data_IF_927574676488
#
_entry.id   IF_927574676488
#
_cell.length_a   1.000
_cell.length_b   1.000
_cell.length_c   1.000
_cell.angle_alpha   90.00
_cell.angle_beta   90.00
_cell.angle_gamma   90.00
#
_symmetry.space_group_name_H-M   'P 1'
#
loop_
_entity.id
_entity.type
_entity.pdbx_description
1 polymer ?
#
# COMPACT_ATOMS: atom_id res chain seq x y z
N UNK A 1 -6.12 -24.21 14.42
CA UNK A 1 -4.26 -23.54 13.49
C UNK A 1 -5.12 -23.39 12.25
N UNK A 2 -5.88 -24.45 11.48
CA UNK A 2 -6.18 -24.31 10.30
C UNK A 2 -7.25 -22.46 9.79
N UNK A 3 -7.96 -22.18 10.94
CA UNK A 3 -8.85 -21.64 10.66
C UNK A 3 -8.27 -20.06 10.30
N UNK A 4 -6.72 -19.72 11.37
CA UNK A 4 -5.66 -18.74 10.89
C UNK A 4 -5.31 -18.44 9.66
N UNK A 5 -4.95 -19.73 9.01
CA UNK A 5 -4.00 -19.88 7.61
C UNK A 5 -5.24 -19.69 6.35
N UNK A 6 -6.17 -19.54 6.63
CA UNK A 6 -7.48 -19.26 5.24
C UNK A 6 -8.00 -17.55 5.62
N UNK A 7 -7.28 -17.04 6.51
CA UNK A 7 -7.90 -15.57 6.48
C UNK A 7 -6.77 -14.96 5.43
N UNK A 8 -7.73 -14.40 4.53
CA UNK A 8 -6.72 -12.97 3.73
C UNK A 8 -6.33 -11.88 4.37
N UNK A 9 -5.20 -11.94 5.50
CA UNK A 9 -4.47 -10.52 5.94
C UNK A 9 -3.75 -9.99 5.04
N UNK A 10 -4.28 -8.67 5.69
CA UNK A 10 -2.99 -7.58 5.16
C UNK A 10 -1.50 -7.71 5.29
N UNK A 11 -0.70 -8.70 5.91
CA UNK A 11 0.25 -8.55 6.33
C UNK A 11 1.74 -9.09 4.86
N UNK A 12 0.79 -9.26 3.89
CA UNK A 12 1.36 -9.35 2.50
C UNK A 12 1.56 -7.64 1.95
N UNK A 13 0.68 -6.81 2.16
CA UNK A 13 0.52 -5.58 1.32
C UNK A 13 1.53 -4.74 2.26
N UNK A 14 1.12 -4.60 3.48
CA UNK A 14 1.58 -4.15 4.33
C UNK A 14 2.98 -3.89 4.27
N UNK A 15 3.93 -4.93 4.06
CA UNK A 15 5.79 -4.95 3.98
C UNK A 15 6.15 -4.94 2.36
N UNK A 16 5.43 -4.98 1.37
CA UNK A 16 5.59 -5.02 -0.01
C UNK A 16 6.01 -3.71 -0.66
N UNK A 17 5.83 -2.54 -0.04
CA UNK A 17 6.46 -1.25 -0.78
C UNK A 17 7.61 -1.50 -1.05
N UNK A 18 8.95 -2.24 -0.71
CA UNK A 18 10.33 -2.23 -1.06
C UNK A 18 10.56 -3.05 -2.58
N UNK A 19 9.31 -3.25 -2.96
CA UNK A 19 9.02 -4.03 -4.19
C UNK A 19 8.95 -3.04 -5.33
N UNK A 20 7.77 -2.67 -4.60
CA UNK A 20 7.77 -1.16 -5.69
C UNK A 20 8.74 -0.05 -5.85
N UNK A 21 9.59 0.08 -5.02
CA UNK A 21 10.37 1.13 -5.26
C UNK A 21 11.92 0.41 -5.96
N UNK A 22 11.94 -1.20 -5.83
CA UNK A 22 13.32 -1.51 -6.05
C UNK A 22 12.54 -1.85 -7.80
N UNK A 23 11.33 -1.77 -8.07
CA UNK A 23 10.80 -1.69 -9.54
C UNK A 23 10.39 -0.47 -10.13
N UNK A 24 10.92 0.87 -9.69
CA UNK A 24 10.60 2.17 -10.32
C UNK A 24 9.95 2.01 -11.38
N UNK A 25 8.94 2.49 -12.21
CA UNK A 25 8.12 2.80 -13.57
C UNK A 25 8.06 1.64 -14.01
N UNK A 26 8.37 0.62 -13.85
CA UNK A 26 8.06 -1.07 -13.95
C UNK A 26 7.02 -1.63 -13.05
N UNK A 27 5.82 -1.26 -13.31
CA UNK A 27 4.76 -1.53 -12.94
C UNK A 27 4.35 -3.38 -13.10
N UNK A 28 4.73 -3.93 -14.54
CA UNK A 28 4.34 -5.29 -14.63
C UNK A 28 5.63 -6.18 -13.55
N UNK A 29 6.68 -5.50 -13.90
CA UNK A 29 7.74 -5.94 -13.10
C UNK A 29 7.49 -6.02 -11.33
N UNK A 30 6.77 -4.91 -11.06
CA UNK A 30 6.74 -5.13 -9.52
C UNK A 30 5.41 -5.67 -9.70
N UNK A 31 4.44 -5.39 -10.24
CA UNK A 31 3.58 -7.07 -9.82
C UNK A 31 4.33 -8.33 -9.84
N UNK A 32 4.83 -8.74 -10.69
CA UNK A 32 5.05 -9.63 -10.99
C UNK A 32 6.21 -10.30 -9.65
N UNK A 33 7.04 -9.71 -9.36
CA UNK A 33 7.65 -9.55 -8.21
C UNK A 33 7.22 -9.67 -6.59
N UNK A 34 6.04 -8.74 -6.67
CA UNK A 34 5.13 -8.75 -5.21
C UNK A 34 4.22 -10.63 -6.04
N UNK A 35 3.82 -11.01 -6.45
CA UNK A 35 3.71 -12.39 -6.79
C UNK A 35 4.26 -13.10 -6.09
N UNK A 36 5.71 -13.41 -6.11
CA UNK A 36 6.73 -13.89 -5.76
C UNK A 36 6.80 -13.70 -4.65
N UNK A 37 7.26 -12.48 -3.89
CA UNK A 37 7.20 -12.19 -2.85
C UNK A 37 6.49 -12.80 -1.54
N UNK A 38 4.95 -12.51 -2.01
CA UNK A 38 3.29 -12.65 -1.33
C UNK A 38 3.29 -14.25 -0.98
N UNK A 39 3.44 -14.94 -2.45
CA UNK A 39 3.16 -16.40 -2.23
C UNK A 39 4.07 -17.14 -1.17
N UNK A 40 4.71 -16.79 -0.75
CA UNK A 40 5.86 -16.84 0.51
C UNK A 40 4.76 -17.47 1.88
N UNK A 41 4.48 -16.53 2.14
CA UNK A 41 3.89 -16.51 3.17
C UNK A 41 1.79 -16.46 3.43
N UNK A 42 1.40 -15.73 2.52
CA UNK A 42 -0.17 -15.38 1.72
C UNK A 42 -0.47 -16.04 0.14
N UNK A 43 -0.46 -17.19 0.40
CA UNK A 43 -1.25 -18.11 -0.35
C UNK A 43 -2.46 -17.94 -0.91
N UNK A 44 -3.06 -16.61 -0.98
CA UNK A 44 -4.40 -16.71 -1.73
C UNK A 44 -4.51 -15.40 -2.37
N UNK A 45 -5.92 -15.51 -3.06
CA UNK A 45 -6.10 -14.70 -4.66
C UNK A 45 -6.29 -13.01 -4.09
N UNK A 46 -6.81 -13.01 -2.60
CA UNK A 46 -7.28 -11.64 -2.07
C UNK A 46 -6.29 -11.39 -1.60
N UNK A 47 -4.92 -11.48 -1.02
CA UNK A 47 -3.53 -11.09 -0.54
C UNK A 47 -2.69 -10.66 -1.59
N UNK A 48 -2.63 -11.25 -2.59
CA UNK A 48 -1.83 -10.99 -3.86
C UNK A 48 -2.68 -9.89 -4.50
N UNK A 49 -3.94 -9.77 -4.37
CA UNK A 49 -4.50 -8.59 -5.19
C UNK A 49 -4.31 -7.06 -4.45
N UNK A 50 -4.40 -7.27 -2.81
CA UNK A 50 -3.54 -6.45 -2.03
C UNK A 50 -2.34 -5.85 -2.02
N UNK A 51 -1.32 -6.97 -2.32
CA UNK A 51 0.00 -6.44 -2.00
C UNK A 51 0.70 -6.04 -3.77
N UNK A 52 0.00 -6.92 -4.67
CA UNK A 52 0.14 -6.44 -6.14
C UNK A 52 -0.20 -4.76 -6.00
N UNK A 53 -1.74 -4.38 -5.58
CA UNK A 53 -2.00 -3.10 -5.68
C UNK A 53 -0.78 -1.84 -5.10
N UNK A 54 -0.64 -2.12 -3.54
CA UNK A 54 0.13 -1.36 -3.05
C UNK A 54 1.72 -1.68 -3.70
N UNK A 55 2.61 -2.85 -4.23
CA UNK A 55 3.94 -2.68 -5.34
C UNK A 55 3.59 -1.49 -6.49
N UNK A 56 2.55 -1.72 -7.25
CA UNK A 56 2.41 -1.39 -8.86
C UNK A 56 1.99 0.61 -8.42
N UNK A 57 1.05 0.98 -7.58
CA UNK A 57 1.12 1.92 -6.80
C UNK A 57 2.57 2.79 -6.40
N UNK A 58 3.43 2.03 -5.93
CA UNK A 58 4.66 2.50 -4.95
C UNK A 58 5.44 2.61 -6.44
N UNK A 59 5.60 1.60 -7.17
CA UNK A 59 6.50 1.90 -7.98
C UNK A 59 6.21 2.93 -9.23
N UNK A 60 4.70 3.24 -9.11
CA UNK A 60 4.37 4.39 -10.18
C UNK A 60 4.88 5.53 -9.48
N UNK A 61 4.70 5.72 -8.35
CA UNK A 61 5.01 7.18 -7.42
C UNK A 61 5.70 7.87 -7.49
N UNK A 62 6.86 6.92 -7.85
CA UNK A 62 8.19 7.43 -7.82
C UNK A 62 9.18 8.06 -8.89
N UNK A 63 7.80 7.88 -10.00
CA UNK A 63 7.80 8.87 -10.98
C UNK A 63 8.12 9.77 -11.03
N UNK A 64 8.67 11.01 -11.71
CA UNK A 64 8.43 12.47 -11.86
C UNK A 64 7.25 13.10 -12.32
N UNK A 65 6.45 12.18 -13.09
CA UNK A 65 4.92 13.10 -13.45
C UNK A 65 4.32 12.00 -12.90
N UNK A 66 4.17 11.46 -11.49
CA UNK A 66 3.26 11.28 -10.84
C UNK A 66 2.72 11.92 -9.81
N UNK A 67 1.02 11.87 -10.48
CA UNK A 67 0.28 13.14 -9.79
C UNK A 67 -0.67 11.42 -8.43
N UNK A 68 -1.83 12.01 -7.51
CA UNK A 68 -2.11 10.79 -6.74
C UNK A 68 -3.25 10.44 -7.55
N UNK A 69 -3.68 10.70 -8.55
CA UNK A 69 -4.69 10.62 -9.57
C UNK A 69 -4.16 8.90 -10.12
N UNK A 70 -2.55 9.68 -10.60
CA UNK A 70 -2.14 8.34 -11.49
C UNK A 70 -1.85 7.28 -10.61
N UNK A 71 -0.98 7.08 -9.16
CA UNK A 71 -0.81 6.00 -8.47
C UNK A 71 -2.02 5.54 -7.86
N UNK A 72 -3.68 6.35 -7.86
CA UNK A 72 -4.57 5.47 -7.06
C UNK A 72 -4.92 4.81 -8.72
N UNK A 73 -4.73 4.51 -9.86
CA UNK A 73 -5.18 3.88 -11.13
C UNK A 73 -3.99 3.46 -10.81
N UNK A 74 -2.71 3.19 -10.75
CA UNK A 74 -1.70 2.52 -11.16
C UNK A 74 -1.90 1.14 -9.88
N UNK A 75 -2.74 1.81 -8.66
CA UNK A 75 -2.64 0.39 -7.21
C UNK A 75 -3.88 -0.28 -7.84
N UNK A 76 -4.86 0.45 -8.79
CA UNK A 76 -6.09 -0.08 -9.03
C UNK A 76 -5.93 -1.11 -10.39
N UNK A 77 -4.89 -1.41 -10.98
CA UNK A 77 -4.77 -1.97 -11.99
C UNK A 77 -3.67 -2.80 -11.22
N UNK A 78 -2.99 -2.66 -10.47
CA UNK A 78 -2.11 -3.50 -9.75
C UNK A 78 -2.96 -4.63 -8.87
N UNK A 79 -3.84 -4.13 -8.27
CA UNK A 79 -5.26 -4.77 -7.76
C UNK A 79 -5.97 -6.10 -8.75
N UNK A 80 -6.40 -5.38 -9.84
CA UNK A 80 -6.91 -6.18 -10.82
C UNK A 80 -5.66 -7.18 -11.37
N UNK A 81 -4.65 -7.39 -11.70
CA UNK A 81 -3.76 -7.78 -12.09
C UNK A 81 -3.59 -9.31 -10.75
N UNK A 82 -3.34 -8.27 -9.92
CA UNK A 82 -3.09 -9.21 -8.63
C UNK A 82 -3.87 -10.46 -8.00
N UNK A 83 -5.69 -10.09 -8.30
CA UNK A 83 -6.47 -10.91 -8.31
C UNK A 83 -6.36 -11.74 -9.20
N UNK A 84 -6.29 -11.16 -10.69
CA UNK A 84 -6.47 -12.27 -11.82
C UNK A 84 -5.21 -13.63 -12.07
N UNK A 85 -4.06 -12.99 -11.28
CA UNK A 85 -2.84 -14.02 -11.39
C UNK A 85 -3.23 -14.48 -9.89
N UNK A 86 -3.66 -14.45 -8.93
CA UNK A 86 -4.14 -15.51 -8.04
C UNK A 86 -4.57 -16.06 -7.95
N UNK A 87 -6.01 -16.28 -9.20
CA UNK A 87 -6.86 -17.13 -9.10
C UNK A 87 -6.44 -18.20 -9.74
N UNK A 88 -5.51 -17.76 -10.56
CA UNK A 88 -4.90 -18.92 -11.37
C UNK A 88 -4.04 -20.08 -10.74
N UNK A 89 -3.12 -19.62 -9.61
CA UNK A 89 -2.24 -19.97 -8.96
C UNK A 89 -2.31 -20.11 -7.66
N UNK A 90 -2.96 -19.29 -7.12
CA UNK A 90 -2.70 -19.40 -5.15
C UNK A 90 -4.51 -19.92 -4.63
N UNK A 91 -4.46 -19.90 -3.41
CA UNK A 91 -5.91 -20.76 -3.13
C UNK A 91 -7.01 -19.73 -3.20
N UNK A 92 -7.80 -20.43 -3.38
CA UNK A 92 -9.31 -19.52 -3.31
C UNK A 92 -9.97 -19.63 -2.30
N UNK A 93 -9.90 -18.37 -1.67
CA UNK A 93 -10.74 -17.96 -0.33
C UNK A 93 -11.66 -17.15 -0.59
N UNK A 94 -12.69 -17.74 0.46
CA UNK A 94 -13.83 -16.49 0.89
C UNK A 94 -13.79 -15.06 0.75
N UNK A 95 -14.21 -14.36 0.85
CA UNK A 95 -14.08 -12.44 0.85
C UNK A 95 -14.34 -11.55 0.12
N UNK A 96 -14.51 -10.65 0.55
CA UNK A 96 -14.88 -9.20 -0.66
C UNK A 96 -13.86 -8.76 -1.52
N UNK A 97 -14.16 -8.48 -2.32
CA UNK A 97 -13.05 -8.48 -3.77
C UNK A 97 -12.80 -6.72 -2.91
N UNK A 98 -11.37 -6.86 -3.50
CA UNK A 98 -10.48 -5.78 -3.04
C UNK A 98 -10.40 -4.89 -3.99
N UNK A 99 -10.36 -5.10 -4.83
CA UNK A 99 -10.70 -4.00 -6.11
C UNK A 99 -11.97 -3.31 -5.86
N UNK A 100 -12.82 -3.63 -5.83
CA UNK A 100 -14.11 -3.02 -5.30
C UNK A 100 -14.41 -2.30 -4.01
N UNK A 101 -13.71 -2.68 -3.55
CA UNK A 101 -13.29 -1.91 -2.21
C UNK A 101 -12.70 -0.66 -2.12
N UNK A 102 -11.54 -1.14 -2.84
CA UNK A 102 -10.53 0.05 -3.65
C UNK A 102 -11.32 0.93 -3.86
N UNK A 103 -12.07 0.11 -5.51
CA UNK A 103 -13.06 1.80 -5.89
C UNK A 103 -13.60 2.54 -5.08
N UNK A 104 -14.74 1.99 -4.52
CA UNK A 104 -15.52 2.26 -3.07
C UNK A 104 -14.91 3.58 -2.16
N UNK A 105 -13.43 2.61 -1.54
CA UNK A 105 -12.86 3.88 -0.78
C UNK A 105 -11.77 5.02 -1.46
N UNK A 106 -11.75 4.87 -3.05
CA UNK A 106 -11.12 5.86 -3.63
C UNK A 106 -12.29 7.49 -3.87
N UNK A 107 -13.41 6.60 -4.21
CA UNK A 107 -14.49 7.26 -4.50
C UNK A 107 -15.07 8.18 -3.09
N UNK A 108 -14.81 7.53 -2.25
CA UNK A 108 -14.95 8.30 -0.75
C UNK A 108 -13.74 9.29 -0.57
N UNK A 109 -12.40 8.94 -0.82
CA UNK A 109 -11.28 10.25 -0.76
C UNK A 109 -11.60 10.90 -1.55
N UNK A 110 -12.03 10.91 -2.93
CA UNK A 110 -11.61 11.74 -4.00
C UNK A 110 -13.11 12.94 -3.84
N UNK A 111 -14.33 12.22 -3.30
CA UNK A 111 -15.66 13.08 -3.37
C UNK A 111 -15.53 14.82 -2.45
N UNK A 112 -16.51 14.68 -1.64
CA UNK A 112 -16.94 16.15 -1.18
C UNK A 112 -16.62 16.06 0.36
N UNK A 113 -16.10 16.64 0.97
CA UNK A 113 -16.76 16.74 2.26
C UNK A 113 -14.26 17.10 2.96
N UNK A 114 -14.67 17.67 4.20
CA UNK A 114 -13.48 17.37 5.04
C UNK A 114 -12.61 16.12 4.81
N UNK A 115 -11.24 16.31 5.31
CA UNK A 115 -10.72 14.87 5.13
C UNK A 115 -10.98 13.77 6.70
N UNK A 116 -11.57 14.89 7.14
CA UNK A 116 -11.95 14.10 8.38
C UNK A 116 -13.51 13.32 8.41
N UNK A 117 -14.09 13.96 7.83
CA UNK A 117 -15.73 13.46 7.39
C UNK A 117 -15.04 11.76 6.82
N UNK A 118 -14.45 12.08 5.50
CA UNK A 118 -14.08 10.88 4.38
C UNK A 118 -13.20 10.15 5.33
N UNK A 119 -12.63 10.23 5.88
CA UNK A 119 -12.00 9.29 6.89
C UNK A 119 -12.70 8.51 8.49
N UNK A 120 -13.92 9.01 8.48
CA UNK A 120 -15.09 8.54 9.18
C UNK A 120 -15.93 7.74 8.65
N UNK A 121 -15.82 8.18 7.11
CA UNK A 121 -16.69 7.52 6.41
C UNK A 121 -16.34 6.28 5.57
N UNK A 122 -14.68 6.14 5.90
CA UNK A 122 -14.25 5.39 5.13
C UNK A 122 -13.67 4.33 6.43
N UNK A 123 -13.64 4.53 7.48
CA UNK A 123 -14.27 3.72 8.45
C UNK A 123 -15.38 2.73 9.05
N UNK A 124 -16.17 3.64 8.24
CA UNK A 124 -17.88 2.71 8.56
C UNK A 124 -17.71 1.92 7.13
N UNK A 125 -17.42 2.33 6.28
CA UNK A 125 -18.20 1.36 5.29
C UNK A 125 -17.09 0.62 4.58
N UNK A 126 -16.31 1.06 4.91
CA UNK A 126 -14.96 -0.19 4.13
C UNK A 126 -14.24 -0.84 5.36
N UNK A 127 -14.17 -0.07 6.63
CA UNK A 127 -13.38 -1.04 7.54
C UNK A 127 -12.09 -0.93 7.49
N UNK A 128 -11.44 -1.14 8.70
CA UNK A 128 -10.14 -0.90 9.05
C UNK A 128 -9.72 -1.82 9.97
N UNK A 129 -9.64 -3.31 9.62
CA UNK A 129 -9.44 -4.47 10.36
C UNK A 129 -8.01 -5.32 9.54
N UNK A 130 -7.74 -6.40 9.84
CA UNK A 130 -6.87 -7.14 9.62
C UNK A 130 -7.05 -7.90 7.69
N UNK A 131 -8.38 -7.52 7.74
CA UNK A 131 -8.88 -8.28 6.50
C UNK A 131 -8.04 -7.39 5.33
N UNK A 132 -7.08 -8.41 4.16
CA UNK A 132 -6.86 -7.48 3.33
C UNK A 132 -8.06 -6.58 2.46
N UNK A 133 -9.51 -6.64 2.33
CA UNK A 133 -10.11 -5.95 1.94
C UNK A 133 -10.97 -5.21 2.55
N UNK A 134 -10.27 -4.60 3.69
CA UNK A 134 -10.29 -3.76 4.25
C UNK A 134 -9.20 -2.59 4.82
N UNK A 135 -7.96 -3.13 4.78
CA UNK A 135 -6.83 -2.33 5.10
C UNK A 135 -6.38 -1.88 4.35
N UNK A 136 -6.63 -2.16 2.72
CA UNK A 136 -5.63 -1.81 1.66
C UNK A 136 -6.52 -0.90 1.06
N UNK A 137 -7.80 -0.91 0.58
CA UNK A 137 -8.65 0.14 0.24
C UNK A 137 -8.71 1.35 1.28
N UNK A 138 -9.14 1.19 2.63
CA UNK A 138 -8.76 2.26 3.41
C UNK A 138 -7.25 2.80 3.24
N UNK A 139 -6.62 2.48 3.49
CA UNK A 139 -5.36 2.82 2.98
C UNK A 139 -4.78 3.93 1.60
N UNK A 140 -5.66 3.32 0.65
CA UNK A 140 -5.67 4.39 -0.99
C UNK A 140 -7.16 4.93 -0.21
N UNK A 141 -8.25 4.90 -0.04
CA UNK A 141 -9.21 5.85 0.19
C UNK A 141 -8.50 7.21 1.17
N UNK A 142 -7.61 6.90 2.12
CA UNK A 142 -6.76 7.82 2.80
C UNK A 142 -5.99 8.37 2.12
N UNK A 143 -5.30 8.24 1.55
CA UNK A 143 -4.31 8.42 0.87
C UNK A 143 -5.30 9.80 -0.38
N UNK A 144 -6.06 9.10 -0.94
CA UNK A 144 -6.53 9.87 -1.55
C UNK A 144 -7.52 11.32 -0.96
N UNK A 145 -7.78 10.56 0.09
CA UNK A 145 -8.45 11.73 1.16
C UNK A 145 -7.36 13.06 1.77
N UNK A 146 -6.40 12.75 2.18
CA UNK A 146 -5.38 13.33 2.10
C UNK A 146 -4.65 14.38 1.36
N UNK A 147 -5.10 13.88 -0.47
CA UNK A 147 -4.39 14.99 -1.64
C UNK A 147 -3.10 13.75 -1.37
N UNK A 148 -2.39 13.10 -0.75
CA UNK A 148 -1.17 12.35 -0.94
C UNK A 148 -0.47 13.18 -0.22
N UNK A 149 -0.88 14.36 0.68
CA UNK A 149 -0.26 14.72 1.82
C UNK A 149 0.81 14.05 2.95
N UNK A 150 1.87 13.45 2.51
CA UNK A 150 2.46 12.72 3.63
C UNK A 150 2.15 12.68 5.07
N UNK A 151 2.39 13.66 5.83
CA UNK A 151 1.66 13.79 7.18
C UNK A 151 0.36 13.51 7.46
N UNK A 152 -0.31 13.91 6.59
CA UNK A 152 -1.82 14.38 6.79
C UNK A 152 -2.26 12.55 6.22
N UNK A 153 -1.64 11.69 5.66
CA UNK A 153 -1.94 10.78 5.30
C UNK A 153 -1.76 9.48 6.50
N UNK A 154 -1.04 9.81 6.86
CA UNK A 154 -0.62 8.88 8.25
C UNK A 154 -1.30 8.70 9.57
N UNK A 155 -1.46 10.72 9.66
CA UNK A 155 -2.15 10.96 10.94
C UNK A 155 -3.24 10.58 10.82
N UNK A 156 -4.08 10.64 9.49
CA UNK A 156 -5.46 10.21 9.27
C UNK A 156 -5.43 8.57 9.48
N UNK A 157 -4.42 8.13 8.84
CA UNK A 157 -4.37 6.44 9.25
C UNK A 157 -4.12 6.32 10.33
N UNK A 158 -3.68 6.71 11.42
CA UNK A 158 -3.85 6.41 12.55
C UNK A 158 -4.60 6.89 13.67
N UNK A 159 -5.64 7.92 12.69
CA UNK A 159 -6.78 8.28 13.98
C UNK A 159 -8.07 7.54 13.29
N UNK A 160 -8.28 6.41 12.28
CA UNK A 160 -9.47 6.00 11.41
C UNK A 160 -9.84 5.18 12.61
N UNK A 161 -8.69 4.43 13.13
CA UNK A 161 -8.78 3.09 14.35
C UNK A 161 -8.86 2.17 14.11
N UNK A 162 -8.90 0.76 15.01
CA UNK A 162 -8.56 -0.58 14.36
C UNK A 162 -7.44 -0.49 14.50
N UNK A 163 -6.47 -1.38 13.02
CA UNK A 163 -5.41 -1.64 12.14
C UNK A 163 -4.62 -0.54 11.89
N UNK A 164 -4.64 0.22 12.51
CA UNK A 164 -4.05 1.65 12.65
C UNK A 164 -2.58 1.61 11.50
N UNK A 165 -1.40 0.82 12.73
CA UNK A 165 -0.29 0.72 12.18
C UNK A 165 0.13 0.23 10.84
N UNK A 166 -0.72 -0.45 10.86
CA UNK A 166 -0.86 -1.58 8.94
C UNK A 166 -1.48 -0.06 8.07
N UNK A 167 -2.53 0.18 7.92
CA UNK A 167 -2.92 1.85 7.18
C UNK A 167 -2.47 2.53 7.18
N UNK A 168 -1.49 3.34 8.49
CA UNK A 168 -0.74 3.75 8.20
C UNK A 168 1.23 3.33 7.47
N UNK A 169 1.01 2.83 7.49
CA UNK A 169 2.40 1.95 6.75
C UNK A 169 2.21 1.98 5.38
N UNK A 170 1.26 1.47 4.56
CA UNK A 170 1.12 1.44 3.46
C UNK A 170 0.62 3.25 2.98
N UNK A 171 -0.54 3.76 3.24
CA UNK A 171 -0.97 4.81 3.18
C UNK A 171 0.70 5.88 3.05
N UNK A 172 1.21 5.67 4.47
CA UNK A 172 3.04 6.67 4.22
C UNK A 172 3.94 5.62 3.45
N UNK A 173 3.68 4.72 2.78
CA UNK A 173 4.18 4.52 1.61
C UNK A 173 3.88 4.83 0.85
N UNK A 174 2.97 4.90 0.03
CA UNK A 174 2.26 5.71 -0.92
C UNK A 174 2.44 7.26 -1.08
N UNK A 175 2.09 7.54 -0.19
CA UNK A 175 2.52 9.23 0.06
C UNK A 175 4.38 9.77 -0.03
N UNK A 176 4.80 9.15 0.67
CA UNK A 176 6.36 8.99 0.82
C UNK A 176 6.87 8.74 -0.43
N UNK A 177 6.02 8.22 -1.34
CA UNK A 177 6.81 6.93 -2.63
C UNK A 177 6.51 8.81 -3.60
N UNK A 178 5.65 9.19 -3.71
CA UNK A 178 5.13 9.98 -4.15
C UNK A 178 5.48 11.87 -3.66
N UNK A 179 6.15 11.90 -2.67
CA UNK A 179 6.30 13.23 -2.35
C UNK A 179 7.71 13.49 -1.51
N UNK A 180 8.21 12.30 -1.37
CA UNK A 180 9.99 11.70 -1.16
C UNK A 180 9.84 12.75 0.41
N UNK A 181 11.06 12.05 0.79
CA UNK A 181 11.15 12.02 2.72
C UNK A 181 10.88 13.38 2.93
N UNK A 182 11.27 14.51 2.40
CA UNK A 182 11.25 15.71 3.17
C UNK A 182 9.81 16.32 3.51
N UNK A 183 8.72 15.74 2.66
CA UNK A 183 7.70 15.74 2.98
C UNK A 183 7.21 15.24 4.54
N UNK A 184 7.76 15.09 4.96
CA UNK A 184 7.66 14.66 6.52
C UNK A 184 8.59 15.53 7.40
N UNK A 185 8.58 15.78 8.79
CA UNK A 185 9.02 16.14 9.79
C UNK A 185 10.57 15.78 9.89
N UNK A 186 11.57 17.08 9.64
CA UNK A 186 12.78 16.67 9.62
C UNK A 186 13.25 15.53 11.08
N UNK A 187 12.58 15.79 11.89
CA UNK A 187 12.97 14.61 13.29
C UNK A 187 12.49 13.25 13.44
N UNK A 188 11.99 13.07 12.05
CA UNK A 188 11.27 11.87 12.51
C UNK A 188 12.23 10.28 12.06
N UNK A 189 12.90 10.93 10.86
CA UNK A 189 13.86 10.05 10.32
C UNK A 189 15.20 9.68 11.68
N UNK A 190 15.64 10.70 11.87
CA UNK A 190 16.66 10.33 12.98
C UNK A 190 16.23 9.73 14.37
N UNK A 191 14.85 9.96 14.83
CA UNK A 191 14.28 9.65 16.01
C UNK A 191 13.94 8.18 16.09
N UNK A 192 13.49 7.61 14.51
CA UNK A 192 13.03 6.65 14.20
C UNK A 192 14.62 5.50 13.89
N UNK A 193 15.57 5.61 13.59
CA UNK A 193 16.72 5.20 13.68
C UNK A 193 17.25 4.94 15.06
N UNK A 194 16.94 6.04 15.54
CA UNK A 194 17.74 6.01 17.63
C UNK A 194 17.02 4.76 18.08
N UNK A 195 15.46 5.48 18.08
CA UNK A 195 14.61 4.10 18.96
C UNK A 195 14.86 2.88 18.42
N UNK A 196 14.92 2.41 16.87
CA UNK A 196 15.29 1.24 16.67
C UNK A 196 16.37 0.90 16.27
N UNK A 197 17.37 1.06 16.52
CA UNK A 197 18.63 1.05 16.00
C UNK A 197 18.97 0.70 14.44
N UNK A 198 17.97 1.34 13.16
CA UNK A 198 17.97 1.28 12.28
C UNK A 198 19.09 1.80 11.85
N UNK A 199 19.18 1.70 10.12
CA UNK A 199 19.92 2.88 9.02
C UNK A 199 19.33 2.60 7.85
N UNK A 200 18.44 3.52 7.98
CA UNK A 200 17.28 3.74 7.13
C UNK A 200 17.77 3.93 6.02
N UNK A 201 18.66 5.51 5.92
CA UNK A 201 19.13 6.39 4.84
C UNK A 201 19.96 5.46 4.20
N UNK A 202 20.66 4.29 4.53
CA UNK A 202 21.77 3.57 4.20
C UNK A 202 21.03 2.65 3.35
N UNK A 203 20.60 1.89 3.92
CA UNK A 203 19.08 0.45 3.17
C UNK A 203 18.28 1.55 1.64
N UNK A 204 17.96 2.77 2.44
CA UNK A 204 17.50 3.12 0.87
C UNK A 204 18.42 2.93 -0.13
N UNK A 205 20.05 3.67 0.01
CA UNK A 205 20.75 3.97 -0.56
C UNK A 205 21.37 2.61 -1.46
N UNK A 206 21.08 1.57 -0.44
CA UNK A 206 21.98 -0.11 -0.93
C UNK A 206 20.53 -0.66 -1.78
N UNK A 207 19.75 -0.40 -1.79
CA UNK A 207 18.59 -0.84 -2.21
C UNK A 207 18.31 -0.17 -3.68
N UNK A 208 18.52 1.69 -3.91
CA UNK A 208 18.44 2.09 -4.84
C UNK A 208 19.79 1.53 -5.89
N UNK A 209 20.82 1.31 -5.75
CA UNK A 209 22.23 0.63 -6.11
C UNK A 209 22.02 -0.43 -6.42
N UNK A 210 21.12 -1.06 -5.81
CA UNK A 210 20.57 -2.59 -6.46
C UNK A 210 19.74 -2.29 -7.57
N UNK A 211 18.47 -1.73 -7.25
CA UNK A 211 17.75 -1.55 -8.42
C UNK A 211 18.29 -0.77 -9.62
N UNK A 212 19.02 0.35 -9.38
CA UNK A 212 19.66 0.68 -10.94
C UNK A 212 20.60 -0.48 -11.72
N UNK A 213 21.30 -1.52 -11.07
CA UNK A 213 21.95 -2.46 -11.44
C UNK A 213 21.45 -3.41 -12.41
N UNK A 214 19.80 -3.89 -11.84
CA UNK A 214 19.08 -5.19 -12.49
C UNK A 214 18.19 -4.32 -13.81
N UNK A 215 18.68 -2.81 -14.06
CA UNK A 215 17.86 -2.18 -15.18
C UNK A 215 18.97 -2.31 -16.31
N UNK A 216 20.39 -2.82 -16.30
CA UNK A 216 21.04 -2.70 -16.94
C UNK A 216 21.40 -4.31 -17.38
#
# INVERSE_FOLDING_TARGET
>A
VELVTRQATNGAAMKISPIGLMNAGNIEKAIKDAVTVTMVTHDNYLALSGACAVAAAVSHAVMPEATVYSVLQAGLYGAKEGEKIGRKIARDVAGPSVVKRMEMAIDIGLGSGTPKEKMTEIGHQIGTGLHVAEAIPSAFGLFAAYDGDALGSIVGAVNVGYDTDTIATMSGALSGALRGAEAFPAHFLPTLEEANHLEIRKLAEDLTRIAQKVDR
#
